data_IF_782030173978
#
_entry.id   IF_782030173978
#
_cell.length_a   1.000
_cell.length_b   1.000
_cell.length_c   1.000
_cell.angle_alpha   90.00
_cell.angle_beta   90.00
_cell.angle_gamma   90.00
#
_symmetry.space_group_name_H-M   'P 1'
#
loop_
_entity.id
_entity.type
_entity.pdbx_description
1 polymer ?
#
# COMPACT_ATOMS: atom_id res chain seq x y z
N UNK A 1 -17.12 34.55 -8.17
CA UNK A 1 -17.75 33.81 -9.68
C UNK A 1 -16.70 34.33 -10.69
N UNK A 2 -15.42 33.42 -11.25
CA UNK A 2 -15.83 32.03 -11.86
C UNK A 2 -14.46 31.55 -11.82
N UNK A 3 -13.71 30.50 -10.44
CA UNK A 3 -12.50 29.55 -10.83
C UNK A 3 -12.99 28.42 -11.67
N UNK A 4 -13.51 27.97 -12.61
CA UNK A 4 -14.02 26.32 -12.89
C UNK A 4 -14.14 26.69 -14.50
N UNK A 5 -12.89 26.46 -14.71
CA UNK A 5 -12.49 26.36 -16.19
C UNK A 5 -11.38 25.15 -16.48
N UNK A 6 -11.12 24.49 -15.48
CA UNK A 6 -9.99 23.83 -15.61
C UNK A 6 -10.19 22.10 -15.51
N UNK A 7 -11.43 21.71 -15.84
CA UNK A 7 -11.95 20.37 -16.05
C UNK A 7 -12.83 19.87 -16.88
N UNK A 8 -12.57 20.22 -18.34
CA UNK A 8 -12.71 20.03 -19.57
C UNK A 8 -12.13 19.19 -20.40
N UNK A 9 -11.81 18.17 -19.63
CA UNK A 9 -11.42 16.75 -20.38
C UNK A 9 -11.99 16.41 -21.33
N UNK A 10 -10.99 16.60 -22.64
CA UNK A 10 -11.88 16.04 -23.85
C UNK A 10 -12.43 14.72 -23.99
N UNK A 11 -13.75 14.14 -24.00
CA UNK A 11 -14.19 12.94 -24.49
C UNK A 11 -13.58 12.10 -24.87
N UNK A 12 -13.22 10.97 -24.46
CA UNK A 12 -12.41 10.16 -25.72
C UNK A 12 -13.21 10.06 -26.91
N UNK A 13 -12.53 10.54 -27.93
CA UNK A 13 -13.20 10.45 -29.24
C UNK A 13 -13.52 9.43 -29.36
N UNK A 14 -14.79 8.64 -29.99
CA UNK A 14 -15.18 7.38 -30.85
C UNK A 14 -14.21 6.37 -31.36
N UNK A 15 -13.90 5.23 -30.97
CA UNK A 15 -12.89 4.62 -31.79
C UNK A 15 -13.00 5.10 -33.20
N UNK A 16 -11.78 5.48 -34.11
CA UNK A 16 -11.55 6.06 -35.37
C UNK A 16 -11.36 4.68 -36.22
N UNK A 17 -12.17 4.02 -37.24
CA UNK A 17 -11.83 3.05 -37.67
C UNK A 17 -10.49 2.63 -38.33
N UNK A 18 -10.00 1.52 -38.38
CA UNK A 18 -8.44 1.15 -38.69
C UNK A 18 -7.76 2.53 -40.32
N UNK A 19 -7.19 2.71 -40.51
CA UNK A 19 -6.70 3.31 -41.41
C UNK A 19 -6.81 2.29 -42.88
N UNK A 20 -7.16 2.49 -43.85
CA UNK A 20 -6.98 1.48 -44.74
C UNK A 20 -6.16 1.11 -45.04
N UNK A 21 -5.37 2.14 -45.00
CA UNK A 21 -4.11 2.19 -45.64
C UNK A 21 -3.13 1.58 -44.86
N UNK A 22 -2.95 1.30 -43.74
CA UNK A 22 -2.65 0.18 -43.10
C UNK A 22 -3.02 -1.55 -43.02
N UNK A 23 -4.25 -1.23 -43.12
CA UNK A 23 -4.14 -2.86 -43.60
C UNK A 23 -3.84 -3.17 -44.71
N UNK A 24 -4.01 -2.25 -46.02
CA UNK A 24 -3.44 -2.25 -47.48
C UNK A 24 -1.95 -3.08 -47.26
N UNK A 25 -1.21 -2.00 -46.11
CA UNK A 25 0.34 -2.68 -46.02
C UNK A 25 0.39 -3.80 -45.53
N UNK A 26 -0.09 -3.54 -44.90
CA UNK A 26 -0.63 -5.46 -44.49
C UNK A 26 -0.41 -6.66 -45.19
N UNK A 27 -1.39 -6.47 -46.12
CA UNK A 27 -1.78 -7.54 -47.32
C UNK A 27 -0.57 -7.26 -47.88
N UNK A 28 0.30 -6.16 -48.41
CA UNK A 28 1.38 -6.08 -48.99
C UNK A 28 2.30 -7.11 -48.93
N UNK A 29 2.37 -6.80 -47.45
CA UNK A 29 3.73 -7.75 -46.58
C UNK A 29 2.92 -9.45 -46.57
N UNK A 30 2.13 -9.39 -47.53
CA UNK A 30 1.47 -10.82 -47.05
C UNK A 30 1.11 -11.83 -46.20
N UNK A 31 0.95 -10.53 -45.11
CA UNK A 31 -0.07 -11.13 -43.76
C UNK A 31 -1.36 -11.66 -44.18
N UNK A 32 -1.58 -12.86 -43.56
CA UNK A 32 -3.20 -13.22 -44.06
C UNK A 32 -4.11 -12.30 -43.04
N UNK A 33 -5.49 -12.06 -43.55
CA UNK A 33 -6.03 -11.78 -43.36
C UNK A 33 -6.59 -11.79 -41.54
N UNK A 34 -6.25 -13.20 -41.06
CA UNK A 34 -6.53 -13.31 -39.77
C UNK A 34 -5.11 -12.36 -38.56
N UNK A 35 -4.37 -12.38 -39.23
CA UNK A 35 -3.09 -11.95 -38.74
C UNK A 35 -3.26 -10.40 -38.67
N UNK A 36 -3.84 -9.99 -39.93
CA UNK A 36 -3.79 -8.15 -40.10
C UNK A 36 -5.23 -8.16 -38.73
N UNK A 37 -6.35 -9.07 -38.85
CA UNK A 37 -7.37 -8.84 -37.68
C UNK A 37 -6.58 -8.62 -35.96
N UNK A 38 -5.95 -9.27 -35.79
CA UNK A 38 -5.42 -9.70 -34.17
C UNK A 38 -4.40 -8.38 -34.00
N UNK A 39 -3.63 -8.01 -35.24
CA UNK A 39 -2.59 -7.10 -35.06
C UNK A 39 -3.30 -5.69 -34.72
N UNK A 40 -4.41 -5.67 -35.36
CA UNK A 40 -5.28 -4.41 -35.36
C UNK A 40 -6.10 -4.42 -34.22
N UNK A 41 -7.02 -5.39 -33.38
CA UNK A 41 -7.38 -5.66 -32.29
C UNK A 41 -6.40 -5.28 -31.06
N UNK A 42 -5.13 -5.74 -31.29
CA UNK A 42 -4.28 -5.50 -29.77
C UNK A 42 -4.06 -4.06 -29.90
N UNK A 43 -4.19 -2.79 -31.26
CA UNK A 43 -3.89 -1.49 -31.24
C UNK A 43 -5.55 -1.12 -31.07
N UNK A 44 -6.21 -1.68 -30.48
CA UNK A 44 -8.00 -1.25 -29.81
C UNK A 44 -8.79 -0.94 -30.73
N UNK A 45 -8.72 -1.09 -32.01
CA UNK A 45 -9.65 -1.08 -33.01
C UNK A 45 -11.07 -2.20 -32.79
N UNK A 46 -12.07 -1.63 -33.19
CA UNK A 46 -13.11 -2.76 -33.12
C UNK A 46 -12.97 -3.82 -34.83
N UNK A 47 -13.52 -4.83 -34.22
CA UNK A 47 -13.66 -6.26 -35.45
C UNK A 47 -14.38 -5.84 -36.38
N UNK A 48 -15.68 -5.35 -35.88
CA UNK A 48 -16.75 -4.27 -37.64
C UNK A 48 -15.70 -4.18 -38.06
N UNK A 49 -15.05 -2.53 -37.47
CA UNK A 49 -14.63 -1.64 -37.92
C UNK A 49 -13.10 -2.23 -39.24
N UNK A 50 -12.69 -3.30 -38.37
CA UNK A 50 -11.43 -3.82 -38.92
C UNK A 50 -11.69 -4.83 -40.51
N UNK A 51 -13.02 -4.90 -40.53
CA UNK A 51 -13.90 -6.19 -41.53
C UNK A 51 -14.08 -5.61 -42.69
N UNK A 52 -14.40 -3.96 -42.38
CA UNK A 52 -14.83 -2.66 -43.20
C UNK A 52 -13.49 -2.17 -44.22
N UNK A 53 -12.66 -1.79 -43.10
CA UNK A 53 -11.52 -1.79 -43.72
C UNK A 53 -10.87 -2.37 -44.50
N UNK A 54 -10.47 -4.18 -43.82
CA UNK A 54 -10.22 -4.80 -45.20
C UNK A 54 -11.18 -5.16 -46.74
N UNK A 55 -12.30 -5.21 -46.29
CA UNK A 55 -13.06 -4.98 -47.60
C UNK A 55 -12.76 -4.04 -48.54
N UNK A 56 -12.61 -2.93 -48.04
CA UNK A 56 -12.37 -1.09 -48.64
C UNK A 56 -10.81 -1.48 -49.18
N UNK A 57 -10.15 -2.44 -48.25
CA UNK A 57 -8.69 -2.05 -48.75
C UNK A 57 -8.52 -3.28 -50.11
N UNK A 58 -9.44 -4.16 -50.00
CA UNK A 58 -9.33 -5.28 -51.38
C UNK A 58 -10.25 -4.67 -52.04
N UNK A 59 -11.51 -4.20 -52.16
CA UNK A 59 -11.79 -3.23 -53.26
C UNK A 59 -10.65 -2.43 -53.79
N UNK A 60 -9.91 -1.55 -53.07
CA UNK A 60 -8.81 -0.36 -53.69
C UNK A 60 -8.09 -1.30 -54.49
N UNK A 61 -7.80 -2.59 -54.15
CA UNK A 61 -6.61 -3.33 -54.61
C UNK A 61 -7.19 -3.76 -55.52
N UNK A 62 -8.51 -3.96 -56.27
CA UNK A 62 -9.17 -4.90 -57.06
C UNK A 62 -9.76 -3.91 -58.43
N UNK A 63 -9.56 -2.66 -58.37
CA UNK A 63 -9.64 -1.62 -59.64
C UNK A 63 -8.66 -2.02 -60.70
N UNK A 64 -8.08 -2.75 -61.28
CA UNK A 64 -7.66 -2.88 -62.10
C UNK A 64 -8.67 -2.94 -63.43
N UNK A 65 -9.07 -2.31 -64.46
CA UNK A 65 -10.31 -2.28 -65.57
C UNK A 65 -10.27 -3.33 -66.32
N UNK A 66 -10.43 -4.74 -65.90
CA UNK A 66 -10.74 -5.43 -66.85
C UNK A 66 -12.32 -6.03 -67.44
N UNK A 67 -12.20 -5.88 -68.45
CA UNK A 67 -13.24 -6.39 -69.11
C UNK A 67 -13.97 -7.32 -69.11
N UNK A 68 -15.08 -7.43 -69.49
CA UNK A 68 -15.64 -9.00 -69.13
C UNK A 68 -15.71 -9.94 -70.65
N UNK A 69 -14.72 -11.06 -69.94
CA UNK A 69 -14.73 -12.11 -70.61
C UNK A 69 -15.39 -13.57 -69.37
N UNK A 70 -16.10 -14.15 -70.48
CA UNK A 70 -16.91 -15.44 -69.57
C UNK A 70 -15.71 -16.53 -69.94
N UNK A 71 -14.71 -16.91 -69.09
CA UNK A 71 -13.95 -17.90 -68.81
C UNK A 71 -14.05 -19.43 -67.88
N UNK A 72 -14.60 -20.21 -68.36
CA UNK A 72 -14.85 -21.75 -67.50
C UNK A 72 -14.36 -21.77 -66.32
N UNK A 73 -14.52 -22.14 -65.52
CA UNK A 73 -13.44 -22.03 -64.00
C UNK A 73 -13.34 -23.97 -64.37
N UNK A 74 -12.34 -24.07 -63.55
CA UNK A 74 -12.29 -25.96 -63.77
C UNK A 74 -12.48 -25.80 -62.27
N UNK A 75 -13.21 -27.23 -61.88
CA UNK A 75 -13.73 -27.32 -60.34
C UNK A 75 -12.12 -27.58 -59.20
N UNK A 76 -12.58 -26.32 -58.59
CA UNK A 76 -11.55 -26.37 -57.13
C UNK A 76 -11.83 -27.61 -56.39
N UNK A 77 -10.77 -28.16 -55.64
CA UNK A 77 -11.11 -29.24 -55.02
C UNK A 77 -12.14 -28.48 -53.50
N UNK A 78 -13.24 -28.77 -53.32
CA UNK A 78 -13.96 -28.51 -52.14
C UNK A 78 -13.01 -28.29 -50.83
N UNK A 79 -13.34 -27.26 -50.52
CA UNK A 79 -12.44 -27.01 -49.76
C UNK A 79 -13.51 -27.46 -48.09
N UNK A 80 -12.76 -27.95 -46.97
CA UNK A 80 -13.92 -28.73 -46.08
C UNK A 80 -15.01 -27.67 -45.56
N UNK A 81 -16.12 -28.61 -45.65
CA UNK A 81 -17.72 -28.10 -45.17
C UNK A 81 -17.09 -27.16 -43.68
N UNK A 82 -17.79 -25.47 -43.74
CA UNK A 82 -17.47 -24.39 -42.67
C UNK A 82 -17.73 -25.69 -40.82
N UNK A 83 -18.43 -26.61 -41.00
CA UNK A 83 -18.99 -26.87 -39.91
C UNK A 83 -17.46 -27.51 -38.78
N UNK A 84 -16.74 -27.90 -39.80
CA UNK A 84 -15.46 -28.73 -39.09
C UNK A 84 -14.35 -27.67 -38.53
N UNK A 85 -14.90 -26.35 -39.37
CA UNK A 85 -14.00 -25.13 -38.61
C UNK A 85 -14.67 -24.46 -37.42
N UNK A 86 -15.57 -24.36 -37.45
CA UNK A 86 -16.57 -24.16 -36.13
C UNK A 86 -16.25 -25.13 -35.10
N UNK A 87 -16.40 -26.12 -34.92
CA UNK A 87 -16.15 -27.31 -34.13
C UNK A 87 -15.09 -27.45 -33.58
N UNK A 88 -13.69 -27.06 -34.41
CA UNK A 88 -12.39 -26.63 -34.25
C UNK A 88 -12.09 -25.71 -33.26
N UNK A 89 -12.54 -24.68 -33.22
CA UNK A 89 -12.88 -23.66 -32.62
C UNK A 89 -13.56 -23.61 -31.13
N UNK A 90 -15.06 -24.29 -31.08
CA UNK A 90 -15.65 -24.42 -30.20
C UNK A 90 -14.47 -25.66 -29.10
N UNK A 91 -14.15 -26.38 -29.78
CA UNK A 91 -13.61 -27.75 -28.61
C UNK A 91 -12.08 -26.66 -28.56
N UNK A 92 -11.55 -25.69 -28.87
CA UNK A 92 -10.29 -24.63 -28.30
C UNK A 92 -10.85 -23.98 -27.50
N UNK A 93 -12.09 -23.27 -28.10
CA UNK A 93 -13.16 -22.27 -26.92
C UNK A 93 -13.72 -23.12 -25.59
N UNK A 94 -13.87 -24.02 -25.58
CA UNK A 94 -14.66 -24.89 -24.72
C UNK A 94 -13.52 -25.39 -23.66
N UNK A 95 -12.36 -25.91 -23.86
CA UNK A 95 -10.74 -26.36 -23.50
C UNK A 95 -10.48 -24.76 -22.37
N UNK A 96 -10.02 -23.72 -23.45
CA UNK A 96 -10.05 -22.66 -22.88
C UNK A 96 -11.11 -21.85 -21.78
N UNK A 97 -12.05 -22.54 -21.84
CA UNK A 97 -12.79 -21.34 -20.86
C UNK A 97 -12.72 -22.29 -19.70
N UNK A 98 -12.68 -23.33 -19.71
CA UNK A 98 -12.68 -24.19 -18.43
C UNK A 98 -11.54 -24.64 -18.25
N UNK A 99 -10.50 -24.14 -18.63
CA UNK A 99 -8.81 -24.09 -17.93
C UNK A 99 -8.74 -22.78 -17.10
N UNK A 100 -9.33 -21.53 -17.88
CA UNK A 100 -9.37 -20.41 -16.98
C UNK A 100 -10.38 -20.18 -16.16
N UNK A 101 -11.89 -20.47 -16.25
CA UNK A 101 -12.64 -21.29 -14.96
C UNK A 101 -12.55 -21.59 -13.95
N UNK A 102 -11.30 -22.60 -13.93
CA UNK A 102 -10.96 -23.31 -12.89
C UNK A 102 -9.97 -22.29 -12.28
N UNK A 103 -8.98 -21.57 -13.19
CA UNK A 103 -8.15 -21.26 -12.38
C UNK A 103 -8.27 -19.85 -11.70
N UNK A 104 -9.37 -19.12 -12.46
CA UNK A 104 -10.45 -18.26 -11.69
C UNK A 104 -10.78 -18.71 -10.29
N UNK A 105 -11.14 -19.58 -10.49
CA UNK A 105 -11.99 -19.99 -9.06
C UNK A 105 -10.92 -20.55 -8.13
N UNK A 106 -9.75 -20.76 -8.17
CA UNK A 106 -8.62 -21.77 -7.31
C UNK A 106 -8.25 -20.18 -6.95
N UNK A 107 -8.05 -18.80 -7.48
CA UNK A 107 -7.80 -17.38 -7.04
C UNK A 107 -8.81 -17.23 -6.25
N UNK A 108 -10.05 -17.22 -6.63
CA UNK A 108 -10.79 -16.83 -5.19
C UNK A 108 -10.96 -17.48 -4.26
N UNK A 109 -10.88 -18.67 -4.05
CA UNK A 109 -10.94 -19.68 -2.82
C UNK A 109 -9.17 -18.91 -2.12
N UNK A 110 -7.89 -18.54 -2.79
CA UNK A 110 -7.39 -17.85 -2.17
C UNK A 110 -7.57 -16.70 -1.85
N UNK A 111 -8.24 -15.49 -2.08
CA UNK A 111 -8.99 -14.58 -1.77
C UNK A 111 -9.57 -14.52 -0.38
N UNK A 112 -10.62 -15.71 -0.67
CA UNK A 112 -11.01 -16.38 0.54
C UNK A 112 -10.40 -16.47 1.89
N UNK A 113 -9.20 -17.24 1.59
CA UNK A 113 -8.62 -17.60 2.64
C UNK A 113 -7.65 -16.15 3.20
N UNK A 114 -7.32 -15.35 2.02
CA UNK A 114 -6.56 -13.90 2.51
C UNK A 114 -7.94 -13.28 3.21
N UNK A 115 -9.18 -12.84 3.36
CA UNK A 115 -9.81 -12.82 3.84
C UNK A 115 -10.06 -12.68 5.26
N UNK A 116 -9.92 -14.40 5.32
CA UNK A 116 -9.67 -15.18 6.52
C UNK A 116 -8.64 -14.72 7.41
N UNK A 117 -7.66 -14.54 6.72
CA UNK A 117 -6.53 -14.10 7.19
C UNK A 117 -6.70 -12.66 8.00
N UNK A 118 -6.79 -11.68 7.23
CA UNK A 118 -7.59 -10.68 7.49
C UNK A 118 -8.27 -9.81 8.67
N UNK A 119 -9.05 -10.86 8.73
CA UNK A 119 -9.96 -10.72 9.44
C UNK A 119 -9.31 -11.10 10.86
N UNK A 120 -8.97 -12.41 10.59
CA UNK A 120 -8.01 -13.04 12.28
C UNK A 120 -6.94 -11.84 12.45
N UNK A 121 -6.10 -11.38 12.19
CA UNK A 121 -5.51 -10.23 12.43
C UNK A 121 -5.77 -9.10 12.72
N UNK A 122 -7.06 -8.88 12.13
CA UNK A 122 -7.79 -7.43 12.88
C UNK A 122 -8.27 -7.95 14.05
N UNK A 123 -9.02 -8.70 14.77
CA UNK A 123 -9.69 -9.66 15.68
C UNK A 123 -8.38 -9.51 16.66
N UNK A 124 -6.61 -10.18 16.14
CA UNK A 124 -5.50 -10.02 17.23
C UNK A 124 -5.43 -8.45 17.57
N UNK A 125 -5.23 -7.48 16.29
CA UNK A 125 -4.78 -6.30 16.72
C UNK A 125 -6.05 -5.57 17.89
N UNK A 126 -6.82 -5.64 17.93
CA UNK A 126 -8.04 -5.30 18.25
C UNK A 126 -7.75 -5.75 19.97
N UNK A 127 -7.65 -7.09 20.18
CA UNK A 127 -7.23 -7.67 21.26
C UNK A 127 -6.18 -6.94 21.94
N UNK A 128 -4.95 -7.14 21.06
CA UNK A 128 -3.60 -6.14 21.85
C UNK A 128 -3.73 -5.04 22.04
N UNK A 129 -4.36 -3.97 21.34
CA UNK A 129 -4.52 -2.60 21.56
C UNK A 129 -5.67 -2.47 22.71
N UNK A 130 -6.47 -3.43 23.19
CA UNK A 130 -7.03 -3.61 24.64
C UNK A 130 -6.30 -3.92 25.66
N UNK A 131 -5.24 -4.69 25.47
CA UNK A 131 -4.07 -5.27 26.31
C UNK A 131 -3.47 -4.06 26.84
N UNK A 132 -3.23 -3.72 25.25
CA UNK A 132 -1.79 -2.22 25.48
C UNK A 132 -3.00 -1.01 26.51
N UNK A 133 -4.39 -0.95 25.73
CA UNK A 133 -5.07 0.22 26.98
C UNK A 133 -4.92 -0.28 28.21
N UNK A 134 -5.91 -1.78 28.81
CA UNK A 134 -5.25 -2.26 30.24
C UNK A 134 -3.94 -1.91 30.79
N UNK A 135 -2.79 -1.93 30.25
CA UNK A 135 -1.63 -1.95 30.55
C UNK A 135 -1.36 -0.49 30.83
N UNK A 136 -1.53 0.58 30.04
CA UNK A 136 -1.37 1.82 30.23
C UNK A 136 -2.14 2.61 31.37
N UNK A 137 -3.56 1.87 31.65
CA UNK A 137 -4.60 1.87 32.87
C UNK A 137 -3.31 1.62 34.11
N UNK A 138 -2.93 0.50 34.09
CA UNK A 138 -2.05 -0.57 35.22
C UNK A 138 -0.81 0.84 35.49
N UNK A 139 -0.17 1.38 34.55
CA UNK A 139 0.75 1.81 34.15
C UNK A 139 0.58 3.56 35.01
N UNK A 140 -0.30 3.75 34.49
CA UNK A 140 -1.16 5.25 35.23
C UNK A 140 -1.10 5.29 36.60
N UNK A 141 -2.42 4.17 36.85
CA UNK A 141 -2.66 3.65 38.72
C UNK A 141 -0.97 3.62 39.25
N UNK A 142 0.17 3.00 39.22
CA UNK A 142 0.96 2.83 39.21
C UNK A 142 2.04 3.77 39.69
N UNK A 143 2.51 4.60 38.75
CA UNK A 143 2.78 6.43 39.13
C UNK A 143 2.31 7.30 39.46
N UNK A 144 1.17 6.92 39.25
CA UNK A 144 0.25 7.93 40.95
C UNK A 144 0.56 7.37 42.43
N UNK A 145 0.53 6.02 42.69
CA UNK A 145 0.99 5.69 43.45
C UNK A 145 2.34 5.79 44.68
N UNK A 146 3.21 5.92 43.15
CA UNK A 146 4.51 6.42 43.37
C UNK A 146 4.92 7.58 43.53
N UNK A 147 4.05 8.52 42.87
CA UNK A 147 4.51 9.85 43.00
C UNK A 147 3.68 10.28 44.35
N UNK A 148 2.74 9.79 45.04
CA UNK A 148 2.46 9.76 46.05
C UNK A 148 3.03 9.02 47.85
N UNK A 149 3.92 8.28 47.44
CA UNK A 149 4.89 7.33 48.08
C UNK A 149 5.76 8.63 48.02
N UNK A 150 6.04 8.90 47.31
CA UNK A 150 7.64 10.04 47.09
C UNK A 150 7.23 11.40 47.49
N UNK A 151 5.90 11.73 47.72
CA UNK A 151 5.41 13.63 48.57
C UNK A 151 5.46 12.85 49.64
N UNK A 152 4.99 11.71 50.51
CA UNK A 152 4.97 11.43 51.76
C UNK A 152 6.48 11.46 51.95
N UNK A 153 7.09 10.58 51.75
CA UNK A 153 8.33 10.29 51.66
C UNK A 153 9.29 11.77 51.63
N UNK A 154 8.87 12.36 50.75
CA UNK A 154 10.07 13.85 50.98
C UNK A 154 9.55 14.96 52.38
N UNK A 155 7.97 14.92 52.26
CA UNK A 155 7.42 15.62 53.75
C UNK A 155 7.94 15.20 54.95
N UNK A 156 8.21 13.01 54.92
CA UNK A 156 9.29 12.94 56.53
C UNK A 156 10.69 13.56 56.39
N UNK A 157 10.93 13.18 55.19
CA UNK A 157 12.43 14.24 55.19
C UNK A 157 12.49 15.45 55.50
N UNK A 158 11.76 16.22 54.72
CA UNK A 158 11.49 17.45 55.52
C UNK A 158 11.74 17.64 56.73
N UNK A 159 10.51 17.01 57.73
CA UNK A 159 10.35 16.96 58.73
C UNK A 159 11.85 16.73 59.56
N UNK A 160 12.14 15.42 59.32
CA UNK A 160 13.53 15.25 59.96
C UNK A 160 15.19 15.84 59.69
N UNK A 161 14.42 16.63 58.82
CA UNK A 161 15.69 17.73 58.03
C UNK A 161 15.09 19.30 59.26
N UNK A 162 14.00 19.19 59.13
CA UNK A 162 13.82 20.12 60.62
C UNK A 162 14.18 19.88 61.87
N UNK A 163 14.29 18.95 62.46
CA UNK A 163 14.40 18.14 63.49
C UNK A 163 16.33 18.26 63.55
N UNK A 164 16.78 17.91 62.33
CA UNK A 164 18.19 18.21 62.33
C UNK A 164 18.59 19.52 62.24
N UNK A 165 18.02 20.51 61.81
CA UNK A 165 18.09 21.83 61.85
C UNK A 165 18.18 22.29 63.32
N UNK A 166 16.87 22.01 63.99
CA UNK A 166 16.87 22.08 65.56
C UNK A 166 18.47 21.65 66.46
N UNK A 167 18.69 20.87 66.06
CA UNK A 167 19.68 19.45 66.99
C UNK A 167 21.24 20.89 66.35
N UNK A 168 21.35 20.77 65.10
CA UNK A 168 22.42 21.92 64.63
C UNK A 168 22.20 23.43 65.73
N UNK A 169 21.31 23.98 65.71
CA UNK A 169 20.77 25.19 66.05
C UNK A 169 21.31 24.93 68.00
N UNK A 170 21.24 24.37 68.00
CA UNK A 170 21.75 23.69 69.68
C UNK A 170 23.02 23.19 70.05
N UNK A 171 23.55 22.80 68.93
CA UNK A 171 25.17 22.24 68.83
C UNK A 171 26.33 22.81 68.52
N UNK A 172 25.58 24.11 67.71
CA UNK A 172 27.13 25.28 67.52
C UNK A 172 26.82 25.97 68.79
N UNK A 173 26.14 26.63 69.33
CA UNK A 173 26.67 27.24 70.43
C UNK A 173 27.03 26.60 71.63
N UNK A 174 26.77 25.40 71.63
CA UNK A 174 27.42 24.63 73.00
C UNK A 174 28.88 23.90 72.42
N UNK A 175 29.29 23.72 71.16
CA UNK A 175 30.51 23.95 70.45
C UNK A 175 31.27 25.36 70.74
N UNK A 176 31.05 26.29 70.64
CA UNK A 176 31.41 27.76 70.32
C UNK A 176 31.82 27.79 72.02
N UNK A 177 31.56 28.19 72.68
CA UNK A 177 30.82 27.67 74.13
C UNK A 177 31.80 26.83 75.06
N UNK A 178 32.44 25.74 74.50
CA UNK A 178 33.21 24.86 74.62
C UNK A 178 34.27 24.68 74.37
N UNK A 179 34.43 25.73 72.77
CA UNK A 179 35.84 25.75 72.26
C UNK A 179 36.44 27.31 73.19
N UNK A 180 34.85 28.42 73.17
CA UNK A 180 35.68 29.39 74.08
C UNK A 180 36.35 28.92 75.21
N UNK A 181 35.76 28.07 75.94
CA UNK A 181 36.76 28.02 76.99
C UNK A 181 37.68 26.96 77.06
N UNK A 182 37.86 25.84 76.05
CA UNK A 182 39.10 25.91 75.95
C UNK A 182 40.22 26.12 75.64
N UNK A 183 39.91 27.97 74.74
CA UNK A 183 40.96 28.91 74.52
C UNK A 183 41.42 29.08 75.74
N UNK A 184 40.19 29.65 76.86
CA UNK A 184 40.46 30.32 77.93
C UNK A 184 41.19 29.16 78.95
N UNK A 185 41.38 28.16 79.05
CA UNK A 185 42.14 26.89 80.15
C UNK A 185 43.11 27.25 79.44
N UNK A 186 43.47 26.87 78.07
CA UNK A 186 44.70 26.71 77.40
C UNK A 186 45.90 28.35 78.00
N UNK A 187 44.79 29.71 78.13
CA UNK A 187 45.28 30.63 78.12
C UNK A 187 46.15 30.68 79.75
N UNK A 188 45.33 30.35 80.51
CA UNK A 188 45.68 29.87 81.47
C UNK A 188 46.36 29.51 82.11
N UNK A 189 46.63 28.17 81.67
CA UNK A 189 47.98 26.77 81.59
C UNK A 189 49.23 27.48 80.59
N UNK A 190 49.24 28.02 79.58
CA UNK A 190 50.11 29.32 79.41
C UNK A 190 50.51 30.25 79.85
N UNK A 191 49.73 31.04 80.74
CA UNK A 191 50.20 31.93 81.80
C UNK A 191 51.15 32.05 82.41
N UNK A 192 51.93 33.17 82.59
CA UNK A 192 54.03 33.14 82.16
C UNK A 192 53.73 32.32 83.73
N UNK A 193 54.41 31.28 84.13
CA UNK A 193 55.11 31.06 85.41
C UNK A 193 55.72 31.95 86.23
N UNK A 194 55.11 32.55 86.97
CA UNK A 194 55.71 33.64 87.97
C UNK A 194 57.09 32.81 88.72
N UNK A 195 58.21 33.39 88.17
CA UNK A 195 59.21 33.54 89.09
C UNK A 195 59.26 34.20 89.70
#
# INVERSE_FOLDING_TARGET
MALLDFLKKPAPAAPAAPPVDQVLAMQQQGLANSQIVQALQRQGYDTSAIMDAMSQAEAKRGVEPMTPQPEEMPPLPSAPPAPARAEAFEEIAEHIVDEKWQDFTKEMGKMAEWKDSVNSRLDRLEQSMSDVKADLENLHKSIISRIGEYDKNLLDVGTEIKAMEKVFQKVLPTLTENVAELSRVTKQVKGPAKK
#
